data_IF_493309100258
#
_entry.id   IF_493309100258
#
_cell.length_a   1.000
_cell.length_b   1.000
_cell.length_c   1.000
_cell.angle_alpha   90.00
_cell.angle_beta   90.00
_cell.angle_gamma   90.00
#
_symmetry.space_group_name_H-M   'P 1'
#
loop_
_entity.id
_entity.type
_entity.pdbx_description
1 polymer ?
#
# COMPACT_ATOMS: atom_id res chain seq x y z
N UNK A 1 16.41 4.86 19.89
CA UNK A 1 16.53 3.45 19.15
C UNK A 1 16.19 4.19 17.92
N UNK A 2 16.50 3.72 16.47
CA UNK A 2 15.94 4.38 15.00
C UNK A 2 14.45 4.03 14.95
N UNK A 3 14.06 5.00 14.13
CA UNK A 3 12.73 4.81 13.90
C UNK A 3 12.28 5.18 12.18
N UNK A 4 12.18 4.70 11.52
CA UNK A 4 11.39 4.96 10.31
C UNK A 4 9.85 5.28 9.81
N UNK A 5 10.17 6.11 8.73
CA UNK A 5 8.37 6.89 8.12
C UNK A 5 8.69 6.32 6.71
N UNK A 6 7.68 5.51 6.40
CA UNK A 6 7.31 5.17 4.58
C UNK A 6 6.49 6.02 4.51
N UNK A 7 6.35 6.63 3.24
CA UNK A 7 5.32 7.51 2.47
C UNK A 7 4.72 5.80 1.06
N UNK A 8 4.15 6.21 0.71
CA UNK A 8 3.16 4.79 -0.39
C UNK A 8 2.21 5.96 -1.31
N UNK A 9 2.86 6.37 -2.15
CA UNK A 9 2.16 6.88 -3.56
C UNK A 9 1.26 5.57 -4.60
N UNK A 10 0.49 5.02 -4.13
CA UNK A 10 -0.40 4.15 -5.32
C UNK A 10 -0.70 4.94 -6.22
N UNK A 11 0.57 5.39 -7.15
CA UNK A 11 0.43 6.61 -8.38
C UNK A 11 -0.67 5.45 -9.31
N UNK A 12 -1.61 6.16 -10.25
CA UNK A 12 -2.19 5.80 -11.03
C UNK A 12 -3.75 5.76 -10.91
N UNK A 13 -4.15 5.32 -9.60
CA UNK A 13 -5.62 5.31 -9.01
C UNK A 13 -6.56 6.12 -10.30
N UNK A 14 -5.97 7.30 -10.70
CA UNK A 14 -7.22 7.53 -11.52
C UNK A 14 -7.19 7.06 -12.86
N UNK A 15 -6.50 6.20 -13.21
CA UNK A 15 -6.34 5.01 -14.50
C UNK A 15 -7.09 4.22 -14.18
N UNK A 16 -7.23 3.49 -12.56
CA UNK A 16 -7.94 2.53 -12.18
C UNK A 16 -9.30 3.03 -12.30
N UNK A 17 -9.64 4.54 -11.69
CA UNK A 17 -10.72 4.88 -11.44
C UNK A 17 -11.28 5.40 -13.10
N UNK A 18 -10.93 5.85 -14.13
CA UNK A 18 -11.51 6.08 -15.99
C UNK A 18 -11.39 4.57 -16.72
N UNK A 19 -10.98 3.89 -16.19
CA UNK A 19 -11.58 2.32 -16.71
C UNK A 19 -12.35 1.82 -15.83
N UNK A 20 -12.98 1.05 -14.82
CA UNK A 20 -13.50 0.53 -13.88
C UNK A 20 -14.21 0.98 -12.65
N UNK A 21 -14.13 2.61 -12.61
CA UNK A 21 -15.27 3.31 -11.71
C UNK A 21 -15.19 3.46 -10.25
N UNK A 22 -15.94 4.26 -9.83
CA UNK A 22 -15.12 4.18 -8.58
C UNK A 22 -15.16 3.27 -7.58
N UNK A 23 -16.01 2.33 -7.87
CA UNK A 23 -16.33 0.94 -6.73
C UNK A 23 -14.86 0.50 -6.60
N UNK A 24 -14.14 0.04 -7.88
CA UNK A 24 -12.94 -0.68 -8.61
C UNK A 24 -11.96 0.52 -7.67
N UNK A 25 -11.72 1.13 -7.40
CA UNK A 25 -10.75 2.10 -6.93
C UNK A 25 -10.84 1.95 -5.15
N UNK A 26 -12.32 1.45 -4.54
CA UNK A 26 -12.85 1.85 -3.25
C UNK A 26 -11.82 0.35 -2.87
N UNK A 27 -12.31 -0.93 -3.43
CA UNK A 27 -11.91 -2.31 -3.36
C UNK A 27 -9.95 -2.00 -3.08
N UNK A 28 -9.55 -1.31 -4.89
CA UNK A 28 -7.90 -1.60 -4.27
C UNK A 28 -7.38 -0.69 -3.26
N UNK A 29 -8.01 0.40 -2.23
CA UNK A 29 -8.01 0.91 -1.56
C UNK A 29 -7.72 -0.12 -0.08
N UNK A 30 -8.91 -0.57 0.03
CA UNK A 30 -9.54 -2.02 0.90
C UNK A 30 -7.89 -2.67 0.59
N UNK A 31 -7.95 -2.94 -0.45
CA UNK A 31 -6.85 -3.96 -0.43
C UNK A 31 -5.57 -3.83 -0.14
N UNK A 32 -4.85 -2.42 -0.55
CA UNK A 32 -4.13 -2.03 0.08
C UNK A 32 -3.82 -1.68 1.38
N UNK A 33 -4.81 -1.33 2.13
CA UNK A 33 -4.70 -1.26 3.58
C UNK A 33 -4.81 -2.54 4.16
N UNK A 34 -5.83 -3.43 3.46
CA UNK A 34 -5.70 -5.18 4.56
C UNK A 34 -4.57 -5.44 4.26
N UNK A 35 -3.53 -5.33 3.18
CA UNK A 35 -2.30 -5.96 2.81
C UNK A 35 -1.67 -5.53 3.72
N UNK A 36 -1.20 -4.45 4.09
CA UNK A 36 -0.51 -3.03 5.13
C UNK A 36 -0.60 -3.86 6.36
N UNK A 37 -1.62 -3.53 6.77
CA UNK A 37 -2.35 -4.24 8.04
C UNK A 37 -2.18 -5.15 8.60
N UNK A 38 -2.16 -6.25 7.76
CA UNK A 38 -1.82 -8.27 7.93
C UNK A 38 0.16 -8.26 7.92
N UNK A 39 0.72 -7.07 7.64
CA UNK A 39 2.56 -7.44 7.54
C UNK A 39 2.89 -6.10 7.79
N UNK A 40 2.49 -5.65 9.15
CA UNK A 40 2.62 -4.21 10.04
C UNK A 40 2.86 -5.19 11.07
N UNK A 41 3.77 -4.89 12.50
CA UNK A 41 3.84 -5.12 13.30
C UNK A 41 2.68 -4.50 14.62
N UNK A 42 2.62 -4.91 15.31
CA UNK A 42 1.41 -4.20 16.48
C UNK A 42 2.51 -2.52 16.99
N UNK A 43 3.65 -2.87 16.73
CA UNK A 43 4.11 -1.36 17.20
C UNK A 43 4.36 -0.42 16.07
N UNK A 44 3.97 -0.93 14.77
CA UNK A 44 3.76 0.20 13.40
C UNK A 44 2.38 0.61 13.96
N UNK A 45 2.53 1.45 12.64
CA UNK A 45 1.05 2.38 12.86
C UNK A 45 0.84 2.71 11.24
N UNK A 46 -0.34 2.52 10.30
CA UNK A 46 -0.21 2.61 9.29
C UNK A 46 -1.79 3.31 9.61
N UNK A 47 -1.32 4.62 8.41
CA UNK A 47 -2.45 6.00 8.25
C UNK A 47 -2.79 6.12 6.60
N UNK A 48 -3.87 6.11 6.78
CA UNK A 48 -4.40 6.91 5.17
C UNK A 48 -3.87 8.33 5.07
N UNK A 49 -3.55 8.77 4.10
CA UNK A 49 -2.85 10.01 4.24
C UNK A 49 -3.55 11.03 3.38
N UNK A 50 -4.16 10.64 2.30
CA UNK A 50 -4.88 11.13 0.69
C UNK A 50 -5.43 10.70 0.35
N UNK A 51 -5.62 10.87 -1.08
CA UNK A 51 -6.65 9.75 -2.13
C UNK A 51 -5.96 8.20 -2.15
N UNK A 52 -4.63 7.94 -2.28
CA UNK A 52 -4.27 6.84 -2.83
C UNK A 52 -2.76 7.09 -2.00
N UNK A 53 -2.68 7.58 -0.85
CA UNK A 53 -1.69 8.20 -0.29
C UNK A 53 -1.31 7.40 1.25
N UNK A 54 -0.71 6.27 1.50
CA UNK A 54 -0.52 5.93 2.97
C UNK A 54 0.61 6.14 3.07
N UNK A 55 0.70 6.35 5.03
CA UNK A 55 2.07 6.23 5.43
C UNK A 55 2.34 5.03 6.54
N UNK A 56 3.56 4.77 6.91
CA UNK A 56 3.62 3.65 7.00
C UNK A 56 5.12 3.89 8.66
N UNK A 57 4.69 4.44 9.73
CA UNK A 57 5.34 4.42 10.83
C UNK A 57 6.47 3.40 11.82
N UNK A 58 7.17 2.84 11.40
CA UNK A 58 7.84 1.66 12.24
C UNK A 58 8.71 1.94 12.99
N UNK A 59 8.79 2.13 14.17
CA UNK A 59 9.14 2.37 15.64
C UNK A 59 9.77 0.79 15.55
N UNK A 60 11.56 1.30 16.02
CA UNK A 60 12.94 0.14 15.89
C UNK A 60 12.88 -0.47 14.91
N UNK A 61 13.17 0.58 14.03
CA UNK A 61 13.77 -0.02 12.48
C UNK A 61 14.55 0.96 11.92
N UNK A 62 15.74 0.22 11.89
CA UNK A 62 16.69 1.49 10.80
C UNK A 62 16.05 1.51 9.20
N UNK A 63 17.06 2.04 8.52
CA UNK A 63 17.05 2.17 7.08
C UNK A 63 16.64 0.96 6.53
N UNK A 64 17.89 -0.11 6.77
CA UNK A 64 17.92 -1.37 5.92
C UNK A 64 16.95 -2.31 6.18
N UNK A 65 16.48 -2.30 7.36
CA UNK A 65 15.01 -3.22 7.65
C UNK A 65 13.73 -2.61 7.55
N UNK A 66 13.84 -1.40 7.45
CA UNK A 66 12.43 -0.74 6.81
C UNK A 66 12.65 -0.92 5.25
N UNK A 67 13.48 -0.62 4.72
CA UNK A 67 13.59 -0.58 3.07
C UNK A 67 12.88 -1.97 2.86
N UNK A 68 14.12 -3.46 3.62
CA UNK A 68 13.50 -4.50 3.42
C UNK A 68 11.93 -4.90 3.25
N UNK A 69 11.31 -4.25 4.62
CA UNK A 69 9.83 -4.38 4.84
C UNK A 69 9.29 -4.04 3.76
N UNK A 70 9.37 -2.29 3.01
CA UNK A 70 8.73 -1.71 2.39
C UNK A 70 8.39 -2.23 0.96
N UNK A 71 9.73 -3.19 0.34
CA UNK A 71 9.53 -4.30 -0.72
C UNK A 71 9.39 -4.99 -0.95
N UNK A 72 8.98 -5.83 0.35
CA UNK A 72 8.08 -6.82 0.82
C UNK A 72 6.40 -6.07 0.34
N UNK A 73 6.36 -5.55 1.51
CA UNK A 73 5.28 -4.89 1.09
C UNK A 73 4.47 -4.22 -0.35
N UNK A 74 4.99 -3.64 -1.29
CA UNK A 74 5.08 -3.70 -2.34
C UNK A 74 5.07 -4.93 -3.08
N UNK A 75 6.42 -5.40 -3.54
CA UNK A 75 5.71 -6.65 -4.16
C UNK A 75 4.23 -7.26 -3.71
N UNK A 76 4.15 -7.67 -2.66
CA UNK A 76 2.58 -8.19 -2.13
C UNK A 76 1.82 -7.35 -2.99
N UNK A 77 1.45 -6.00 -2.50
CA UNK A 77 0.69 -5.18 -2.99
C UNK A 77 0.49 -5.23 -4.57
N UNK A 78 1.06 -5.75 -5.76
CA UNK A 78 1.51 -5.38 -6.67
C UNK A 78 1.10 -7.10 -7.11
N UNK A 79 1.74 -8.15 -6.96
CA UNK A 79 1.42 -9.14 -7.11
C UNK A 79 0.10 -9.69 -6.68
N UNK A 80 -0.41 -9.35 -5.34
CA UNK A 80 -1.61 -10.11 -4.86
C UNK A 80 -2.67 -9.43 -5.51
N UNK A 81 -3.54 -10.13 -6.84
CA UNK A 81 -4.82 -9.63 -7.26
C UNK A 81 -6.00 -9.15 -6.22
N UNK A 82 -6.34 -8.26 -6.37
CA UNK A 82 -7.79 -8.52 -5.52
C UNK A 82 -9.44 -8.56 -6.75
N UNK A 83 -9.78 -9.08 -6.17
CA UNK A 83 -11.47 -9.18 -6.75
C UNK A 83 -12.85 -8.22 -6.07
N UNK A 84 -13.06 -7.61 -7.20
CA UNK A 84 -13.98 -6.78 -6.84
C UNK A 84 -15.17 -6.61 -8.46
N UNK A 85 -16.64 -6.65 -7.96
CA UNK A 85 -17.65 -6.70 -8.72
C UNK A 85 -17.73 -8.05 -9.85
N UNK A 86 -17.13 -9.02 -9.00
CA UNK A 86 -17.21 -10.12 -9.99
C UNK A 86 -15.55 -10.14 -11.21
N UNK A 87 -15.11 -9.77 -10.99
CA UNK A 87 -13.77 -9.12 -11.45
C UNK A 87 -12.73 -9.10 -10.83
N UNK A 88 -11.32 -10.12 -11.76
CA UNK A 88 -10.08 -9.46 -10.55
C UNK A 88 -9.01 -8.95 -11.19
N UNK A 89 -8.69 -7.90 -10.51
CA UNK A 89 -8.26 -6.89 -10.68
C UNK A 89 -6.33 -6.67 -10.24
N UNK A 90 -5.57 -6.37 -10.51
CA UNK A 90 -4.42 -6.10 -10.11
C UNK A 90 -3.94 -4.91 -10.04
N UNK A 91 -3.15 -4.74 -8.66
CA UNK A 91 -2.80 -2.91 -8.43
C UNK A 91 -1.49 -2.74 -9.38
N UNK A 92 -1.88 -1.82 -10.13
CA UNK A 92 -0.61 -1.47 -11.35
C UNK A 92 0.72 -0.87 -10.50
N UNK A 93 2.15 -1.12 -10.82
CA UNK A 93 2.83 -0.37 -10.24
C UNK A 93 2.93 1.16 -9.76
N UNK A 94 3.11 1.62 -8.41
CA UNK A 94 3.59 2.76 -8.44
C UNK A 94 4.61 2.84 -7.71
N UNK A 95 5.33 4.12 -7.56
CA UNK A 95 6.52 4.45 -7.38
C UNK A 95 6.42 4.48 -5.43
N UNK A 96 7.33 3.35 -5.11
CA UNK A 96 7.75 4.02 -3.34
C UNK A 96 9.23 4.79 -3.47
N UNK A 97 8.62 5.64 -2.13
CA UNK A 97 9.34 6.66 -2.02
C UNK A 97 9.94 6.15 -0.22
N UNK A 98 10.98 5.81 0.06
CA UNK A 98 11.48 5.63 1.30
C UNK A 98 12.55 7.17 1.92
#
# INVERSE_FOLDING_TARGET
>A
MPSAVVYFDLNKMKQINDRYGHALRDAALLHVANTLLKRVRNSDLVGRLGGDEFGLIMPNSDIEGAQAKCWRLVEEIFNAPFSAEGRTVIVESGNLCV
#
